data_IF_966823886713
#
_entry.id   IF_966823886713
#
_cell.length_a   1.000
_cell.length_b   1.000
_cell.length_c   1.000
_cell.angle_alpha   90.00
_cell.angle_beta   90.00
_cell.angle_gamma   90.00
#
_symmetry.space_group_name_H-M   'P 1'
#
loop_
_entity.id
_entity.type
_entity.pdbx_description
1 polymer ?
#
# COMPACT_ATOMS: atom_id res chain seq x y z
N UNK A 1 14.45 12.33 -14.40
CA UNK A 1 13.33 12.06 -13.76
C UNK A 1 12.28 12.68 -13.06
N UNK A 2 11.33 12.94 -13.38
CA UNK A 2 10.04 13.52 -12.53
C UNK A 2 10.16 13.38 -10.97
N UNK A 3 10.00 14.61 -10.40
CA UNK A 3 10.27 15.28 -8.91
C UNK A 3 9.07 13.85 -8.09
N UNK A 4 9.91 13.56 -7.23
CA UNK A 4 8.62 12.42 -6.32
C UNK A 4 7.31 13.38 -5.84
N UNK A 5 6.28 13.06 -6.37
CA UNK A 5 5.18 13.66 -5.71
C UNK A 5 5.32 13.68 -3.96
N UNK A 6 4.43 14.62 -4.00
CA UNK A 6 4.19 15.19 -2.07
C UNK A 6 3.03 14.14 -1.70
N UNK A 7 3.10 13.05 -0.92
CA UNK A 7 1.90 12.30 -0.80
C UNK A 7 1.87 13.01 0.60
N UNK A 8 0.49 13.99 0.84
CA UNK A 8 -0.46 14.55 2.05
C UNK A 8 -0.74 13.53 2.93
N UNK A 9 -1.02 13.81 3.83
CA UNK A 9 -2.09 13.04 4.63
C UNK A 9 -3.16 13.78 5.39
N UNK A 10 -3.89 13.71 5.62
CA UNK A 10 -5.03 14.94 6.22
C UNK A 10 -5.73 14.54 7.42
N UNK A 11 -5.94 14.98 8.30
CA UNK A 11 -6.88 14.38 9.40
C UNK A 11 -8.41 15.85 9.21
N UNK A 12 -9.34 15.21 10.00
CA UNK A 12 -10.52 16.10 9.87
C UNK A 12 -11.12 16.11 10.72
N UNK A 13 -11.01 17.05 12.16
CA UNK A 13 -11.12 16.84 13.32
C UNK A 13 -12.61 17.31 13.35
N UNK A 14 -13.54 16.96 14.26
CA UNK A 14 -14.71 16.98 14.60
C UNK A 14 -16.00 18.25 14.15
N UNK A 15 -15.13 19.21 13.85
CA UNK A 15 -15.93 20.59 13.66
C UNK A 15 -15.86 20.35 12.08
N UNK A 16 -15.30 19.13 11.50
CA UNK A 16 -14.81 19.39 9.81
C UNK A 16 -13.28 20.41 9.55
N UNK A 17 -12.27 20.91 10.81
CA UNK A 17 -11.39 21.67 9.95
C UNK A 17 -10.58 20.79 9.59
N UNK A 18 -9.68 20.94 8.57
CA UNK A 18 -8.92 19.79 7.91
C UNK A 18 -7.04 20.54 8.02
N UNK A 19 -6.52 19.16 8.39
CA UNK A 19 -5.00 19.56 9.06
C UNK A 19 -3.95 18.53 8.33
N UNK A 20 -3.07 18.81 7.64
CA UNK A 20 -2.13 17.83 7.33
C UNK A 20 -1.27 16.72 8.37
N UNK A 21 -1.55 16.13 8.65
CA UNK A 21 -0.91 15.51 9.89
C UNK A 21 1.03 15.32 9.39
N UNK A 22 1.13 15.00 7.65
CA UNK A 22 2.13 14.10 7.92
C UNK A 22 2.18 14.79 6.00
N UNK A 23 3.48 15.23 5.40
CA UNK A 23 3.87 14.94 4.34
C UNK A 23 5.46 14.58 3.61
N UNK A 24 5.06 13.36 2.97
CA UNK A 24 6.04 12.64 2.74
C UNK A 24 6.29 13.06 1.48
N UNK A 25 7.57 13.34 0.91
CA UNK A 25 8.32 14.33 0.23
C UNK A 25 9.46 13.06 -0.66
N UNK A 26 9.68 12.16 -0.40
CA UNK A 26 10.74 11.41 -1.11
C UNK A 26 9.90 10.08 -1.91
N UNK A 27 8.92 9.44 -1.51
CA UNK A 27 8.42 8.64 -2.02
C UNK A 27 8.46 8.26 -3.55
N UNK A 28 8.41 7.41 -4.03
CA UNK A 28 7.86 7.03 -5.52
C UNK A 28 6.55 7.16 -6.32
N UNK A 29 6.44 7.49 -6.95
CA UNK A 29 4.52 7.65 -6.93
C UNK A 29 4.14 6.25 -7.59
N UNK A 30 3.89 5.79 -6.56
CA UNK A 30 2.47 4.34 -6.59
C UNK A 30 1.32 4.55 -6.27
N UNK A 31 0.31 3.94 -7.29
CA UNK A 31 -1.17 3.77 -6.56
C UNK A 31 -1.26 3.53 -5.34
N UNK A 32 -2.35 4.25 -4.37
CA UNK A 32 -2.69 3.95 -2.89
C UNK A 32 -4.07 3.97 -2.74
N UNK A 33 -4.27 2.67 -2.67
CA UNK A 33 -5.95 2.49 -2.24
C UNK A 33 -6.13 2.85 -1.01
N UNK A 34 -5.25 2.24 0.25
CA UNK A 34 -5.62 2.34 1.50
C UNK A 34 -4.16 3.43 2.49
N UNK A 35 -5.21 4.17 3.33
CA UNK A 35 -3.77 4.22 4.63
C UNK A 35 -4.22 3.50 6.12
N UNK A 36 -3.11 3.58 6.60
CA UNK A 36 -3.28 2.34 8.03
C UNK A 36 -2.98 2.95 9.11
N UNK A 37 -3.53 2.66 10.12
CA UNK A 37 -3.11 3.42 11.31
C UNK A 37 -2.83 2.92 12.66
N UNK A 38 -2.08 3.01 13.55
CA UNK A 38 -2.25 2.29 14.95
C UNK A 38 -3.19 3.46 15.83
N UNK A 39 -2.92 3.36 17.33
CA UNK A 39 -3.32 4.32 18.08
C UNK A 39 -2.35 5.44 18.18
N UNK A 40 -1.06 5.19 17.80
CA UNK A 40 0.07 6.35 17.66
C UNK A 40 0.35 6.92 16.32
N UNK A 41 0.18 5.74 15.32
CA UNK A 41 0.89 6.26 14.42
C UNK A 41 -0.09 5.78 12.96
N UNK A 42 0.35 6.90 12.00
CA UNK A 42 -0.34 6.40 10.82
C UNK A 42 0.77 5.77 9.91
N UNK A 43 0.31 5.03 8.90
CA UNK A 43 1.68 4.10 7.82
C UNK A 43 1.09 4.26 6.95
N UNK A 44 1.82 4.93 6.03
CA UNK A 44 1.77 5.37 4.39
C UNK A 44 2.66 3.54 3.92
N UNK A 45 2.28 2.76 3.14
CA UNK A 45 2.61 1.59 2.16
C UNK A 45 2.83 2.19 0.60
N UNK A 46 3.75 2.17 0.67
CA UNK A 46 4.49 2.67 -1.06
C UNK A 46 4.90 1.05 -1.63
N UNK A 47 3.97 0.14 -1.53
CA UNK A 47 4.14 -0.45 -2.63
C UNK A 47 4.08 -0.93 -4.06
N UNK A 48 4.44 -1.59 -5.12
CA UNK A 48 4.64 -1.85 -6.14
C UNK A 48 3.37 -1.83 -6.90
N UNK A 49 3.19 -0.43 -7.05
CA UNK A 49 2.17 -0.20 -8.39
C UNK A 49 2.27 1.35 -9.02
N UNK A 50 4.22 1.36 -9.13
CA UNK A 50 4.60 2.46 -10.04
C UNK A 50 4.02 3.18 -11.35
N UNK A 51 3.50 4.05 -10.99
CA UNK A 51 3.12 5.36 -11.99
C UNK A 51 4.27 5.47 -13.14
N UNK A 52 4.63 5.07 -14.04
CA UNK A 52 5.91 5.28 -14.95
C UNK A 52 5.46 5.79 -16.17
N UNK A 53 4.13 5.59 -16.40
CA UNK A 53 4.12 6.46 -18.09
C UNK A 53 2.54 6.69 -18.32
N UNK A 54 2.12 7.50 -18.94
CA UNK A 54 0.93 7.85 -19.21
C UNK A 54 0.47 7.03 -19.52
N UNK A 55 -1.38 7.27 -19.68
CA UNK A 55 -2.37 6.03 -20.04
C UNK A 55 -3.47 6.32 -19.75
N UNK A 56 -4.00 5.62 -20.82
CA UNK A 56 -6.21 5.92 -21.47
C UNK A 56 -6.66 5.70 -20.00
N UNK A 57 -5.68 4.87 -18.77
CA UNK A 57 -6.75 4.54 -17.98
C UNK A 57 -5.49 4.23 -16.92
N UNK A 58 -6.15 4.43 -15.55
CA UNK A 58 -5.05 3.85 -14.61
C UNK A 58 -4.06 2.71 -14.89
N UNK A 59 -5.08 2.03 -15.18
CA UNK A 59 -3.90 0.65 -15.40
C UNK A 59 -2.82 0.62 -16.17
N UNK A 60 -3.14 0.96 -17.30
CA UNK A 60 -2.13 1.35 -18.66
C UNK A 60 -0.85 2.40 -17.63
N UNK A 61 -0.93 3.20 -16.88
CA UNK A 61 0.02 3.85 -15.98
C UNK A 61 0.95 3.35 -15.58
N UNK A 62 0.40 2.09 -15.26
CA UNK A 62 1.44 1.16 -14.25
C UNK A 62 3.01 1.06 -15.04
N UNK A 63 3.72 0.91 -14.45
CA UNK A 63 5.16 0.43 -15.17
C UNK A 63 4.84 -1.26 -14.79
N UNK A 64 5.81 -1.64 -15.72
CA UNK A 64 6.05 -3.51 -15.67
C UNK A 64 6.78 -4.26 -13.76
N UNK A 65 6.20 -5.06 -13.68
CA UNK A 65 6.70 -5.47 -12.38
C UNK A 65 8.22 -6.14 -12.01
N UNK A 66 8.40 -5.50 -11.13
CA UNK A 66 10.28 -4.87 -10.80
C UNK A 66 10.14 -5.94 -8.90
N UNK A 67 10.90 -7.26 -9.42
CA UNK A 67 10.81 -7.59 -8.30
C UNK A 67 11.95 -7.17 -7.20
N UNK A 68 13.19 -6.29 -7.52
CA UNK A 68 13.50 -5.75 -6.95
C UNK A 68 13.20 -4.20 -6.14
N UNK A 69 11.75 -3.54 -6.78
CA UNK A 69 11.51 -2.28 -6.19
C UNK A 69 10.49 -3.19 -4.86
N UNK A 70 11.03 -3.18 -3.77
CA UNK A 70 11.05 -3.63 -2.23
C UNK A 70 9.91 -2.29 -1.93
N UNK A 71 8.84 -3.02 -1.42
CA UNK A 71 7.69 -2.10 -0.66
C UNK A 71 8.32 -1.14 0.34
N UNK A 72 7.85 0.21 0.43
CA UNK A 72 8.52 1.01 1.28
C UNK A 72 6.83 1.21 2.26
N UNK A 73 7.31 1.63 3.80
CA UNK A 73 6.49 1.93 4.68
C UNK A 73 6.91 3.03 5.62
N UNK A 74 6.57 4.14 5.51
CA UNK A 74 6.37 5.69 5.74
C UNK A 74 5.53 5.68 6.98
N UNK A 75 6.11 5.78 8.24
CA UNK A 75 5.34 5.83 9.74
C UNK A 75 5.31 7.14 10.06
N UNK A 76 5.06 8.23 10.06
CA UNK A 76 4.79 9.46 10.76
C UNK A 76 3.86 8.93 11.97
N UNK A 77 4.42 9.50 12.94
CA UNK A 77 3.78 10.18 14.28
C UNK A 77 2.09 10.51 14.00
N UNK A 78 1.09 9.98 15.01
CA UNK A 78 -0.07 10.25 14.96
C UNK A 78 0.31 12.34 15.53
N UNK A 79 -0.78 13.30 14.85
CA UNK A 79 -0.78 14.43 15.56
C UNK A 79 0.76 15.44 15.43
N UNK A 80 1.43 14.64 13.84
CA UNK A 80 2.97 15.45 13.84
C UNK A 80 4.09 15.10 14.61
N UNK A 81 4.96 14.69 13.81
CA UNK A 81 6.10 14.35 14.25
C UNK A 81 6.95 13.58 13.24
N UNK A 82 7.78 12.80 14.12
CA UNK A 82 9.37 12.08 13.31
C UNK A 82 8.62 11.00 12.46
N UNK A 83 8.79 10.85 11.31
CA UNK A 83 8.58 10.13 10.36
C UNK A 83 9.40 8.72 10.76
N UNK A 84 9.06 7.56 10.89
CA UNK A 84 9.76 6.54 10.70
C UNK A 84 10.16 6.06 8.88
N UNK A 85 11.10 5.57 8.17
CA UNK A 85 10.92 4.47 7.15
C UNK A 85 11.47 2.83 7.23
N UNK A 86 10.81 2.33 7.00
CA UNK A 86 10.83 0.83 6.91
C UNK A 86 10.97 0.37 5.27
N UNK A 87 11.83 -0.40 5.20
CA UNK A 87 11.80 -1.05 3.59
C UNK A 87 11.70 -2.74 3.60
N UNK A 88 10.48 -3.28 3.44
CA UNK A 88 10.30 -5.00 3.02
C UNK A 88 11.30 -5.72 2.12
N UNK A 89 11.68 -6.79 3.20
CA UNK A 89 12.35 -7.79 2.04
C UNK A 89 11.94 -7.99 0.19
N UNK A 90 10.87 -7.84 0.29
CA UNK A 90 9.97 -8.44 -0.86
C UNK A 90 9.34 -7.40 -1.46
N UNK A 91 9.50 -7.27 -3.01
CA UNK A 91 8.49 -6.44 -3.45
C UNK A 91 6.70 -7.46 -3.48
N UNK A 92 5.81 -6.78 -3.17
CA UNK A 92 4.37 -6.91 -3.11
C UNK A 92 3.23 -6.13 -3.95
N UNK A 93 2.07 -5.90 -3.83
CA UNK A 93 1.24 -5.28 -4.04
C UNK A 93 0.07 -5.39 -3.30
N UNK A 94 -1.20 -4.63 -2.96
CA UNK A 94 -1.56 -4.74 -2.07
C UNK A 94 -2.77 -4.03 -2.20
N UNK A 95 -4.14 -4.06 -2.22
CA UNK A 95 -5.36 -2.93 -2.14
C UNK A 95 -5.80 -2.74 -0.59
N UNK A 96 -5.65 -3.81 0.38
CA UNK A 96 -6.74 -3.45 1.76
C UNK A 96 -5.61 -3.55 2.51
N UNK A 97 -5.59 -3.08 3.90
CA UNK A 97 -5.09 -3.77 5.15
C UNK A 97 -6.38 -4.58 5.67
N UNK A 98 -5.57 -5.89 6.65
CA UNK A 98 -6.96 -6.18 7.52
C UNK A 98 -6.78 -5.14 8.70
N UNK A 99 -5.22 -5.22 9.48
CA UNK A 99 -4.85 -4.50 10.47
C UNK A 99 -4.15 -3.92 11.04
N UNK A 100 -3.51 -3.16 11.54
CA UNK A 100 -2.16 -2.93 12.40
C UNK A 100 -2.18 -2.42 13.84
N UNK A 101 -1.39 -2.34 14.56
CA UNK A 101 -0.98 -2.60 15.96
C UNK A 101 0.62 -2.70 16.44
N UNK A 102 0.28 -1.53 17.96
CA UNK A 102 1.94 -1.63 18.54
C UNK A 102 1.86 -2.77 19.34
N UNK A 103 2.87 -3.62 19.51
CA UNK A 103 3.16 -4.46 20.72
C UNK A 103 3.65 -3.89 21.69
N UNK A 104 3.99 -4.91 22.79
CA UNK A 104 4.57 -4.85 23.93
C UNK A 104 6.08 -3.95 23.95
N UNK A 105 6.41 -4.43 22.61
CA UNK A 105 7.74 -3.97 22.42
C UNK A 105 7.72 -2.78 22.15
N UNK A 106 6.88 -1.84 21.42
CA UNK A 106 6.78 -0.75 20.81
C UNK A 106 6.89 -1.14 18.80
N UNK A 107 6.83 -2.58 18.61
CA UNK A 107 7.18 -2.53 17.40
C UNK A 107 5.98 -2.40 16.74
N UNK A 108 5.67 -2.32 15.46
CA UNK A 108 4.40 -1.92 14.99
C UNK A 108 4.18 -2.98 13.73
N UNK A 109 3.35 -3.99 14.33
CA UNK A 109 2.83 -4.94 13.21
C UNK A 109 1.43 -4.86 12.56
N UNK A 110 1.72 -5.20 11.32
CA UNK A 110 1.17 -4.75 10.22
C UNK A 110 0.36 -6.36 8.96
N UNK A 111 -0.68 -6.27 8.91
CA UNK A 111 -1.54 -7.40 8.44
C UNK A 111 -2.20 -7.24 7.05
N UNK A 112 -1.08 -7.44 6.18
CA UNK A 112 -2.03 -7.67 4.65
C UNK A 112 -1.71 -8.61 3.78
N UNK A 113 -3.14 -8.92 2.99
CA UNK A 113 -3.50 -9.91 1.99
C UNK A 113 -2.66 -9.21 1.15
N UNK A 114 -1.52 -9.89 0.79
CA UNK A 114 -0.37 -9.56 -0.53
C UNK A 114 -0.63 -10.27 -1.51
N UNK A 115 -0.59 -9.19 -2.91
CA UNK A 115 0.04 -10.24 -3.85
C UNK A 115 1.33 -9.85 -4.28
N UNK A 116 1.73 -11.44 -5.22
CA UNK A 116 3.39 -11.34 -5.48
C UNK A 116 3.33 -10.72 -7.28
N UNK A 117 2.70 -9.89 -7.09
CA UNK A 117 2.48 -9.73 -8.85
C UNK A 117 1.04 -8.64 -8.91
N UNK A 118 1.05 -7.37 -9.86
CA UNK A 118 -0.19 -6.71 -10.30
C UNK A 118 -1.10 -7.35 -11.44
N UNK A 119 -1.11 -8.87 -11.13
CA UNK A 119 -2.03 -9.69 -12.32
C UNK A 119 -3.66 -9.55 -11.79
N UNK A 120 -3.71 -9.21 -10.54
CA UNK A 120 -4.99 -8.97 -9.98
C UNK A 120 -5.84 -8.02 -10.45
N UNK A 121 -5.56 -6.92 -11.15
CA UNK A 121 -6.38 -5.69 -11.51
C UNK A 121 -6.45 -6.36 -12.88
N UNK A 122 -5.69 -7.32 -14.15
CA UNK A 122 -6.17 -7.45 -14.77
C UNK A 122 -7.17 -8.54 -14.68
N UNK A 123 -7.03 -9.51 -14.11
CA UNK A 123 -8.05 -10.58 -14.03
C UNK A 123 -9.14 -10.27 -13.53
N UNK A 124 -9.81 -9.23 -12.95
CA UNK A 124 -10.92 -8.92 -12.60
C UNK A 124 -11.23 -8.01 -13.27
N UNK A 125 -11.12 -7.05 -14.21
CA UNK A 125 -11.40 -7.22 -15.63
C UNK A 125 -13.18 -7.65 -15.78
N UNK A 126 -14.06 -6.63 -16.02
CA UNK A 126 -15.93 -7.47 -16.34
C UNK A 126 -15.84 -8.95 -17.26
N UNK A 127 -14.72 -8.36 -17.97
CA UNK A 127 -15.09 -9.50 -19.39
C UNK A 127 -14.59 -10.81 -18.77
N UNK A 128 -13.24 -10.97 -18.08
CA UNK A 128 -13.02 -12.03 -17.56
C UNK A 128 -14.02 -12.34 -16.54
N UNK A 129 -14.19 -11.82 -15.03
CA UNK A 129 -15.58 -11.85 -14.25
C UNK A 129 -16.15 -12.32 -14.99
N UNK A 130 -17.03 -11.84 -16.23
CA UNK A 130 -17.82 -12.69 -16.15
C UNK A 130 -18.09 -14.29 -17.59
N UNK A 131 -16.98 -14.19 -17.58
CA UNK A 131 -16.69 -15.28 -18.48
C UNK A 131 -17.47 -16.44 -17.86
N UNK A 132 -17.10 -17.23 -16.62
CA UNK A 132 -18.13 -18.11 -15.84
C UNK A 132 -19.19 -17.98 -15.59
N UNK A 133 -20.08 -16.50 -15.19
CA UNK A 133 -21.30 -16.82 -14.86
C UNK A 133 -22.29 -17.75 -15.27
N UNK A 134 -23.08 -18.16 -14.16
CA UNK A 134 -23.64 -19.63 -14.70
C UNK A 134 -23.37 -20.75 -14.53
N UNK A 135 -21.99 -20.62 -14.42
CA UNK A 135 -20.90 -22.43 -14.08
C UNK A 135 -20.56 -22.81 -13.01
N UNK A 136 -21.28 -23.38 -12.65
CA UNK A 136 -20.86 -24.34 -11.49
C UNK A 136 -19.84 -24.80 -10.96
N UNK A 137 -18.85 -24.96 -11.70
CA UNK A 137 -17.67 -25.74 -12.06
C UNK A 137 -16.08 -25.01 -12.25
N UNK A 138 -16.63 -23.60 -12.37
CA UNK A 138 -15.01 -23.22 -12.77
C UNK A 138 -14.63 -21.56 -12.21
N UNK A 139 -14.29 -21.68 -11.06
CA UNK A 139 -13.28 -20.60 -9.99
C UNK A 139 -12.44 -19.89 -11.12
N UNK A 140 -12.22 -18.91 -11.56
CA UNK A 140 -11.24 -17.86 -12.29
C UNK A 140 -10.23 -18.83 -12.43
N UNK A 141 -9.35 -19.42 -12.86
CA UNK A 141 -8.24 -20.41 -12.35
C UNK A 141 -7.06 -19.22 -11.99
N UNK A 142 -7.25 -17.96 -12.92
CA UNK A 142 -6.04 -16.85 -12.73
C UNK A 142 -6.28 -15.90 -11.07
N UNK A 143 -7.31 -16.28 -10.42
CA UNK A 143 -7.31 -15.36 -9.46
C UNK A 143 -7.40 -15.76 -7.94
N UNK A 144 -5.76 -15.85 -7.56
CA UNK A 144 -4.89 -16.47 -6.77
C UNK A 144 -5.50 -15.96 -5.55
N UNK A 145 -6.29 -16.12 -4.15
CA UNK A 145 -6.33 -15.67 -3.01
C UNK A 145 -5.09 -15.32 -1.99
N UNK A 146 -4.38 -13.88 -2.18
CA UNK A 146 -3.64 -13.23 -1.43
C UNK A 146 -3.74 -13.81 -0.03
N UNK A 147 -2.53 -14.46 0.28
CA UNK A 147 -1.99 -14.95 1.54
C UNK A 147 -1.63 -13.38 2.81
N UNK A 148 -2.16 -13.42 4.16
CA UNK A 148 -2.34 -12.26 4.84
C UNK A 148 -0.87 -12.86 5.51
N UNK A 149 -0.02 -11.69 5.38
CA UNK A 149 1.23 -11.52 5.68
C UNK A 149 1.72 -10.80 6.79
N UNK A 150 1.80 -10.98 8.13
CA UNK A 150 2.24 -9.92 9.31
C UNK A 150 3.71 -9.33 8.91
N UNK A 151 3.72 -7.69 9.06
CA UNK A 151 4.60 -7.18 8.69
C UNK A 151 5.28 -6.97 9.91
N UNK A 152 6.56 -6.61 10.46
CA UNK A 152 6.75 -6.28 11.55
C UNK A 152 8.00 -5.14 11.41
N UNK A 153 7.19 -3.92 12.22
CA UNK A 153 8.47 -2.37 11.93
C UNK A 153 8.80 -1.99 13.57
N UNK A 154 10.10 -2.65 13.70
CA UNK A 154 10.95 -2.46 14.92
C UNK A 154 10.81 -0.88 15.30
N UNK A 155 10.62 -0.62 16.56
CA UNK A 155 10.98 0.60 16.93
C UNK A 155 11.92 1.52 16.48
N UNK A 156 13.10 0.87 16.43
CA UNK A 156 14.11 1.07 15.80
C UNK A 156 14.82 1.36 14.15
N UNK A 157 13.94 1.69 13.22
CA UNK A 157 14.46 1.44 11.79
C UNK A 157 14.75 2.90 12.02
N UNK A 158 15.60 2.74 10.62
CA UNK A 158 16.75 3.65 10.54
C UNK A 158 16.31 4.83 9.83
N UNK A 159 16.59 5.85 11.28
CA UNK A 159 16.67 7.26 11.04
C UNK A 159 17.63 7.96 9.65
N UNK A 160 17.52 7.43 8.54
CA UNK A 160 18.43 8.41 7.63
C UNK A 160 18.02 9.87 7.23
#
# INVERSE_FOLDING_TARGET
MASPPIYKIFGVSLTGELDVLAAITDAPAAYINTLFSTENYLILTIWQADFKQQGKNLLSTFGSWDPNRKTLFYVPKAGGGVTAKYISDDAFFAFHEVNSFEDESEAINIDIPRMENLGFPTVTRIQNLRTNLGSKTNVSPSIVYPPIRTFLCPPTAVRK
#
